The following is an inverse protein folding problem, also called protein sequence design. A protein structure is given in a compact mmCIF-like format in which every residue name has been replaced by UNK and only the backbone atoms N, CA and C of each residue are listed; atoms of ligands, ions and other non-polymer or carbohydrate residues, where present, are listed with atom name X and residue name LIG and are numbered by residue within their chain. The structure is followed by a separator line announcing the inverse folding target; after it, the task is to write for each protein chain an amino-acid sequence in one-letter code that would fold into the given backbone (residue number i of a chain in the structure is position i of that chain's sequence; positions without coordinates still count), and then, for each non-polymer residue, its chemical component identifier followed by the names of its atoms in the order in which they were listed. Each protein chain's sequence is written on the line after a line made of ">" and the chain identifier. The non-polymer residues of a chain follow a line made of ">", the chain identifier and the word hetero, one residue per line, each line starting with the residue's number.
data_IF_097274869479
#
_entry.id   IF_097274869479
#
_cell.length_a   1.000
_cell.length_b   1.000
_cell.length_c   1.000
_cell.angle_alpha   90.00
_cell.angle_beta   90.00
_cell.angle_gamma   90.00
#
_symmetry.space_group_name_H-M   'P 1'
#
loop_
_entity.id
_entity.type
_entity.pdbx_description
1 polymer ?
#
# COMPACT_ATOMS: atom_id res chain seq x y z
N UNK A 1 -15.48 0.99 -2.57
CA UNK A 1 -14.89 2.28 -2.02
C UNK A 1 -13.55 1.60 -1.20
N UNK A 2 -12.35 2.48 -1.14
CA UNK A 2 -11.08 1.94 -1.10
C UNK A 2 -10.43 2.51 0.44
N UNK A 3 -9.72 1.74 1.13
CA UNK A 3 -9.09 2.39 2.28
C UNK A 3 -7.38 1.58 1.55
N UNK A 4 -6.73 2.76 2.02
CA UNK A 4 -5.01 2.70 1.91
C UNK A 4 -4.30 2.40 3.41
N UNK A 5 -4.19 1.54 3.81
CA UNK A 5 -2.77 1.05 5.00
C UNK A 5 -1.64 1.94 4.60
N UNK A 6 -1.46 2.34 5.66
CA UNK A 6 0.22 3.02 5.34
C UNK A 6 1.14 2.01 6.95
N UNK A 7 1.97 1.35 6.20
CA UNK A 7 3.06 0.39 6.78
C UNK A 7 2.33 -0.76 7.63
N UNK A 8 3.71 -1.21 8.39
CA UNK A 8 2.72 -2.54 8.86
C UNK A 8 1.67 -2.86 9.62
N UNK A 9 1.82 -1.91 10.58
CA UNK A 9 0.59 -2.18 11.58
C UNK A 9 -1.10 -1.59 11.32
N UNK A 10 -1.18 -0.74 10.62
CA UNK A 10 -2.35 -0.51 10.27
C UNK A 10 -3.21 -2.16 8.95
N UNK A 11 -1.95 -2.39 8.31
CA UNK A 11 -2.24 -3.34 6.93
C UNK A 11 -2.42 -5.13 8.06
N UNK A 12 -1.63 -5.65 8.66
CA UNK A 12 -1.51 -6.13 9.66
C UNK A 12 -2.57 -6.75 10.56
N UNK A 13 -3.32 -5.74 10.61
CA UNK A 13 -4.49 -5.66 12.15
C UNK A 13 -5.51 -5.68 11.17
N UNK A 14 -5.99 -4.88 9.91
CA UNK A 14 -7.11 -5.34 8.81
C UNK A 14 -7.54 -6.74 8.13
N UNK A 15 -5.93 -7.33 7.93
CA UNK A 15 -5.77 -7.83 6.54
C UNK A 15 -5.81 -9.64 7.97
N UNK A 16 -5.53 -9.71 8.96
CA UNK A 16 -5.51 -10.70 10.07
C UNK A 16 -4.38 -11.18 9.89
N UNK A 17 -3.48 -10.40 9.19
CA UNK A 17 -1.87 -11.44 9.08
C UNK A 17 -1.09 -10.96 9.68
N UNK A 18 0.02 -11.69 9.58
CA UNK A 18 1.58 -11.30 10.05
C UNK A 18 2.59 -10.78 9.17
N UNK A 19 2.29 -10.86 7.79
CA UNK A 19 2.70 -10.85 6.80
C UNK A 19 3.45 -9.21 6.62
N UNK A 20 4.51 -9.03 6.58
CA UNK A 20 5.53 -7.77 6.41
C UNK A 20 5.39 -7.03 5.09
N UNK A 21 5.15 -5.51 5.45
CA UNK A 21 4.46 -4.27 4.25
C UNK A 21 5.43 -4.66 2.92
N UNK A 22 6.50 -5.12 2.57
CA UNK A 22 6.76 -5.24 1.55
C UNK A 22 6.59 -6.32 0.56
N UNK A 23 6.06 -7.18 1.52
CA UNK A 23 5.59 -8.84 0.75
C UNK A 23 3.77 -8.10 -0.03
N UNK A 24 3.47 -7.29 0.97
CA UNK A 24 1.62 -6.95 0.91
C UNK A 24 1.48 -5.90 0.37
N UNK A 25 2.50 -4.69 -0.36
CA UNK A 25 2.15 -3.45 -0.62
C UNK A 25 1.91 -3.43 -1.83
N UNK A 26 1.15 -2.90 -2.68
CA UNK A 26 0.55 -2.94 -4.49
C UNK A 26 0.01 -4.01 -4.60
N UNK A 27 -1.23 -4.30 -3.62
CA UNK A 27 -1.68 -5.29 -4.08
C UNK A 27 -3.18 -5.33 -3.60
N UNK A 28 -4.00 -6.26 -3.99
CA UNK A 28 -5.81 -5.78 -3.54
C UNK A 28 -6.18 -6.74 -2.32
N UNK A 29 -6.92 -6.33 -1.94
CA UNK A 29 -7.42 -7.18 -0.78
C UNK A 29 -9.16 -6.80 -0.55
N UNK A 30 -9.93 -7.84 -0.88
CA UNK A 30 -11.12 -7.57 -0.18
C UNK A 30 -11.41 -7.26 1.28
N UNK A 31 -12.18 -6.61 1.99
CA UNK A 31 -12.38 -6.49 2.72
C UNK A 31 -14.04 -6.24 3.52
N UNK A 32 -14.77 -6.18 4.66
CA UNK A 32 -16.01 -6.04 5.04
C UNK A 32 -16.67 -5.46 3.88
N UNK A 33 -17.98 -5.72 3.28
CA UNK A 33 -18.63 -5.41 2.23
C UNK A 33 -18.15 -4.83 1.09
N UNK A 34 -18.37 -4.00 0.78
CA UNK A 34 -17.44 -3.38 -0.84
C UNK A 34 -16.52 -2.79 -0.52
N UNK A 35 -15.56 -2.68 0.59
CA UNK A 35 -14.58 -2.08 0.56
C UNK A 35 -13.19 -2.92 0.39
N UNK A 36 -12.42 -2.28 -0.77
CA UNK A 36 -11.22 -3.01 -0.87
C UNK A 36 -9.80 -2.43 0.14
N UNK A 37 -9.18 -2.86 0.33
CA UNK A 37 -7.86 -2.36 1.08
C UNK A 37 -6.76 -2.52 -0.01
N UNK A 38 -5.52 -1.37 0.48
CA UNK A 38 -4.40 -1.38 -0.39
C UNK A 38 -3.39 -0.88 0.34
N UNK A 39 -2.55 -1.80 0.47
CA UNK A 39 -1.19 -1.53 1.62
C UNK A 39 -0.20 -0.92 0.96
N UNK A 40 0.27 0.11 1.18
CA UNK A 40 1.11 0.89 0.99
C UNK A 40 2.50 1.14 2.11
N UNK A 41 3.85 1.37 1.56
CA UNK A 41 4.86 2.23 2.74
C UNK A 41 4.09 3.06 3.20
N UNK A 42 4.90 3.02 4.59
CA UNK A 42 4.40 4.44 5.20
C UNK A 42 5.33 5.41 4.88
N UNK A 43 4.78 6.91 5.37
CA UNK A 43 5.77 7.77 4.92
C UNK A 43 6.99 8.17 5.64
N UNK A 44 7.42 8.29 6.95
CA UNK A 44 8.22 8.11 7.55
C UNK A 44 8.91 7.10 7.16
N UNK A 45 9.07 5.97 6.48
CA UNK A 45 10.10 4.87 5.78
C UNK A 45 10.41 5.46 4.81
N UNK A 46 9.35 6.23 4.02
CA UNK A 46 10.25 6.66 2.45
C UNK A 46 10.81 7.92 3.00
N UNK A 47 10.97 8.76 4.23
CA UNK A 47 11.68 9.76 4.69
C UNK A 47 13.16 9.43 5.09
N UNK A 48 13.13 8.18 6.00
CA UNK A 48 14.17 7.70 5.93
C UNK A 48 15.04 6.75 5.09
N UNK A 49 14.89 6.29 3.48
CA UNK A 49 14.81 5.52 2.07
C UNK A 49 15.19 6.42 1.73
N UNK A 50 15.93 7.64 0.98
CA UNK A 50 15.59 8.54 0.11
C UNK A 50 15.82 8.04 -1.18
N UNK A 51 16.34 7.24 -1.81
CA UNK A 51 17.03 6.95 -2.74
C UNK A 51 15.63 6.66 -4.19
N UNK A 52 15.86 6.94 -4.97
CA UNK A 52 15.06 6.57 -6.37
C UNK A 52 15.63 5.60 -7.16
N UNK A 53 16.50 4.99 -7.02
CA UNK A 53 16.80 3.59 -8.51
C UNK A 53 15.18 2.92 -8.55
N UNK A 54 15.16 1.89 -9.48
CA UNK A 54 14.33 0.83 -10.05
C UNK A 54 14.21 0.41 -8.94
N UNK A 55 13.21 0.02 -7.88
CA UNK A 55 13.04 -0.76 -6.94
C UNK A 55 13.19 -0.13 -5.90
N UNK A 56 13.30 1.03 -5.34
CA UNK A 56 13.47 1.71 -4.14
C UNK A 56 12.35 2.09 -3.49
N UNK A 57 11.92 2.40 -2.13
CA UNK A 57 10.81 2.55 -1.85
C UNK A 57 9.87 3.45 -2.27
N UNK A 58 10.57 4.38 -2.68
CA UNK A 58 9.79 5.46 -3.31
C UNK A 58 9.38 5.40 -4.79
N UNK A 59 10.34 4.52 -5.64
CA UNK A 59 9.46 4.43 -6.86
C UNK A 59 8.45 3.55 -6.56
N UNK A 60 8.95 1.97 -5.95
CA UNK A 60 7.71 1.21 -5.60
C UNK A 60 6.34 1.97 -4.71
N UNK A 61 6.59 2.91 -4.06
CA UNK A 61 5.07 3.74 -3.47
C UNK A 61 4.84 4.45 -4.82
N UNK A 62 5.57 5.32 -6.00
CA UNK A 62 5.07 6.16 -7.20
C UNK A 62 4.60 5.00 -7.98
N UNK A 63 4.67 3.42 -8.13
CA UNK A 63 3.73 2.38 -9.00
C UNK A 63 2.34 2.25 -8.28
N UNK A 64 2.19 2.05 -6.42
CA UNK A 64 1.16 1.93 -5.76
C UNK A 64 0.14 2.95 -6.18
N UNK A 65 0.71 4.53 -6.15
CA UNK A 65 -0.49 5.83 -5.94
C UNK A 65 -0.67 5.65 -7.26
N UNK A 66 -0.03 5.50 -8.44
CA UNK A 66 -0.34 5.08 -10.06
C UNK A 66 -1.67 4.62 -10.09
N UNK A 67 -1.27 3.11 -10.04
CA UNK A 67 -2.36 2.07 -9.68
C UNK A 67 -3.35 2.34 -8.97
N UNK A 68 -3.49 3.18 -7.45
CA UNK A 68 -4.36 3.83 -6.49
C UNK A 68 -5.29 4.72 -7.52
N UNK A 69 -4.39 5.75 -8.25
CA UNK A 69 -5.55 6.85 -9.18
C UNK A 69 -6.24 6.11 -10.25
N UNK A 70 -5.91 4.92 -10.39
CA UNK A 70 -6.22 4.50 -11.78
C UNK A 70 -7.62 4.10 -11.37
N UNK A 71 -7.36 3.23 -10.26
CA UNK A 71 -9.17 2.63 -9.44
C UNK A 71 -9.81 3.22 -8.97
N UNK A 72 -9.34 4.18 -8.20
CA UNK A 72 -10.49 5.41 -8.08
C UNK A 72 -10.92 6.32 -9.22
N UNK A 73 -10.31 6.14 -10.54
CA UNK A 73 -11.21 6.85 -11.14
C UNK A 73 -12.59 5.72 -12.29
N UNK A 74 -12.46 4.28 -11.49
CA UNK A 74 -13.10 3.53 -12.02
C UNK A 74 -14.22 3.21 -11.11
N UNK A 75 -14.61 4.05 -9.85
CA UNK A 75 -15.11 4.41 -8.81
C UNK A 75 -16.43 4.75 -9.25
#
# INVERSE_FOLDING_TARGET
>A
KIIVTLGNIPTQYLLETTEGITKLRGQWFDWLGEIKIFPMFHPSYLLRNEATFPGSPKELTWKDIKTLKQAIANL
#
